data_IF_021035446803
#
_entry.id   IF_021035446803
#
_cell.length_a   1.000
_cell.length_b   1.000
_cell.length_c   1.000
_cell.angle_alpha   90.00
_cell.angle_beta   90.00
_cell.angle_gamma   90.00
#
_symmetry.space_group_name_H-M   'P 1'
#
loop_
_entity.id
_entity.type
_entity.pdbx_description
1 polymer ?
#
# COMPACT_ATOMS: atom_id res chain seq x y z
N UNK A 1 -11.88 -12.40 -15.67
CA UNK A 1 -10.71 -12.34 -14.88
C UNK A 1 -10.83 -12.04 -13.97
N UNK A 2 -10.72 -12.76 -13.07
CA UNK A 2 -10.60 -12.70 -11.25
C UNK A 2 -9.64 -12.09 -10.87
N UNK A 3 -8.98 -11.32 -11.17
CA UNK A 3 -7.74 -10.57 -10.56
C UNK A 3 -7.42 -10.32 -8.80
N UNK A 4 -8.51 -10.59 -8.22
CA UNK A 4 -8.21 -10.74 -6.96
C UNK A 4 -8.54 -11.95 -6.20
N UNK A 5 -9.08 -12.88 -6.57
CA UNK A 5 -9.22 -14.19 -6.14
C UNK A 5 -7.74 -15.00 -6.06
N UNK A 6 -7.40 -15.39 -4.60
CA UNK A 6 -6.27 -16.05 -4.29
C UNK A 6 -6.43 -17.53 -4.60
N UNK A 7 -5.67 -18.15 -5.33
CA UNK A 7 -5.67 -19.32 -5.81
C UNK A 7 -5.18 -20.24 -4.85
N UNK A 8 -5.22 -21.68 -4.64
CA UNK A 8 -4.81 -22.71 -3.45
C UNK A 8 -3.30 -22.32 -3.86
N UNK A 9 -2.66 -22.59 -4.44
CA UNK A 9 -1.33 -22.72 -4.40
C UNK A 9 -0.86 -21.15 -3.77
N UNK A 10 -1.41 -20.17 -3.77
CA UNK A 10 -0.82 -19.26 -3.63
C UNK A 10 -1.26 -18.49 -2.10
N UNK A 11 -1.71 -19.05 -1.65
CA UNK A 11 -2.15 -18.79 -0.13
C UNK A 11 -1.14 -19.00 0.80
N UNK A 12 -0.38 -19.67 0.59
CA UNK A 12 1.02 -19.85 1.78
C UNK A 12 1.68 -18.76 1.51
N UNK A 13 1.78 -18.05 0.34
CA UNK A 13 2.57 -16.92 -0.26
C UNK A 13 1.96 -15.39 0.71
N UNK A 14 0.42 -15.60 0.30
CA UNK A 14 -0.16 -14.70 0.82
C UNK A 14 -0.72 -14.29 2.03
N UNK A 15 -0.40 -15.68 3.14
CA UNK A 15 -0.32 -15.80 4.32
C UNK A 15 0.83 -15.22 5.09
N UNK A 16 2.19 -15.36 4.11
CA UNK A 16 3.50 -15.63 4.80
C UNK A 16 3.98 -13.69 4.86
N UNK A 17 3.40 -13.60 3.23
CA UNK A 17 3.68 -11.97 3.33
C UNK A 17 2.93 -11.60 3.97
N UNK A 18 1.16 -11.71 4.30
CA UNK A 18 0.59 -10.92 5.59
C UNK A 18 1.04 -10.91 6.63
N UNK A 19 1.81 -11.93 7.70
CA UNK A 19 1.87 -12.32 8.70
C UNK A 19 3.11 -11.18 8.59
N UNK A 20 3.88 -11.44 7.72
CA UNK A 20 4.89 -10.24 7.74
C UNK A 20 5.15 -9.15 7.58
N UNK A 21 4.02 -8.52 6.98
CA UNK A 21 3.86 -7.32 6.66
C UNK A 21 3.20 -6.51 7.45
N UNK A 22 2.20 -7.25 8.69
CA UNK A 22 1.65 -7.08 9.60
C UNK A 22 2.44 -6.90 11.36
N UNK A 23 3.16 -7.88 11.10
CA UNK A 23 4.16 -7.45 12.13
C UNK A 23 5.51 -6.45 11.60
N UNK A 24 5.79 -6.15 11.04
CA UNK A 24 6.74 -5.04 10.82
C UNK A 24 5.52 -3.67 11.03
N UNK A 25 4.51 -3.94 10.26
CA UNK A 25 3.41 -2.80 10.84
C UNK A 25 3.50 -2.14 12.12
N UNK A 26 2.90 -3.45 12.53
CA UNK A 26 3.13 -3.36 14.13
C UNK A 26 4.22 -3.53 14.94
N UNK A 27 4.95 -3.22 14.94
CA UNK A 27 6.68 -2.81 15.45
C UNK A 27 6.54 -1.49 14.80
N UNK A 28 6.04 -0.88 13.86
CA UNK A 28 6.06 0.62 13.13
C UNK A 28 5.33 1.16 14.42
N UNK A 29 4.09 1.01 14.36
CA UNK A 29 3.26 1.47 15.38
C UNK A 29 3.53 1.57 16.72
N UNK A 30 3.88 0.30 16.79
CA UNK A 30 4.16 0.26 18.62
C UNK A 30 5.12 1.28 19.01
N UNK A 31 6.15 1.92 18.23
CA UNK A 31 7.16 2.90 18.32
C UNK A 31 6.54 4.28 18.22
N UNK A 32 4.99 4.41 17.76
CA UNK A 32 4.62 5.74 18.31
C UNK A 32 3.82 6.25 19.17
N UNK A 33 3.89 7.36 19.78
CA UNK A 33 4.07 7.62 21.03
C UNK A 33 1.78 7.90 20.99
N UNK A 34 1.35 7.66 22.22
CA UNK A 34 -0.14 8.07 22.17
C UNK A 34 -0.51 9.14 21.58
N UNK A 35 0.40 10.22 21.60
CA UNK A 35 -0.38 11.23 20.80
C UNK A 35 -0.75 11.06 19.32
N UNK A 36 0.01 10.08 18.62
CA UNK A 36 -0.69 10.31 17.24
C UNK A 36 -2.29 9.30 17.37
N UNK A 37 -2.46 9.21 18.17
CA UNK A 37 -4.51 8.60 18.37
C UNK A 37 -4.63 9.67 18.92
N UNK A 38 -4.75 10.77 19.53
CA UNK A 38 -5.46 12.29 20.02
C UNK A 38 -6.23 12.51 18.78
N UNK A 39 -7.81 12.80 18.88
CA UNK A 39 -8.35 12.88 18.24
C UNK A 39 -8.62 15.14 18.41
N UNK A 40 -9.08 15.82 17.86
CA UNK A 40 -9.66 16.46 17.90
C UNK A 40 -8.81 18.11 16.78
N UNK A 41 -8.65 19.37 17.28
CA UNK A 41 -8.34 20.15 16.61
C UNK A 41 -7.15 20.26 16.85
N UNK A 42 -5.71 19.24 16.58
CA UNK A 42 -4.29 19.39 17.45
C UNK A 42 -3.43 19.99 16.13
N UNK A 43 -2.47 20.50 16.76
CA UNK A 43 -1.06 21.03 15.57
C UNK A 43 -0.77 19.43 14.90
N UNK A 44 -1.35 18.66 14.04
CA UNK A 44 -0.67 17.22 13.93
C UNK A 44 0.75 17.33 13.02
N UNK A 45 1.06 18.63 12.48
CA UNK A 45 2.06 18.29 11.51
C UNK A 45 3.73 18.41 12.51
N UNK A 46 3.65 18.81 13.75
CA UNK A 46 4.28 18.74 15.20
C UNK A 46 4.20 17.45 15.39
N UNK A 47 2.93 16.92 15.81
CA UNK A 47 3.00 15.90 16.33
C UNK A 47 3.59 15.00 15.96
N UNK A 48 3.35 14.53 14.51
CA UNK A 48 3.87 13.28 13.63
C UNK A 48 5.15 13.99 12.66
N UNK A 49 5.34 15.13 12.55
CA UNK A 49 6.92 15.31 11.98
C UNK A 49 8.09 15.28 13.39
N UNK A 50 8.12 15.53 14.51
CA UNK A 50 8.36 15.31 15.68
C UNK A 50 9.08 14.09 16.18
N UNK A 51 7.89 13.03 15.91
CA UNK A 51 7.96 11.68 16.07
C UNK A 51 8.07 10.59 15.09
N UNK A 52 8.03 10.75 14.07
CA UNK A 52 8.27 9.99 12.72
C UNK A 52 9.66 9.77 12.15
N UNK A 53 10.30 8.90 12.70
CA UNK A 53 11.97 8.47 12.29
C UNK A 53 12.21 8.00 11.15
N UNK A 54 11.43 7.40 10.59
CA UNK A 54 12.23 6.45 9.28
C UNK A 54 12.90 7.29 8.07
N UNK A 55 14.04 7.34 7.89
CA UNK A 55 14.76 7.88 7.15
C UNK A 55 14.62 7.76 5.41
N UNK A 56 14.34 8.81 5.12
CA UNK A 56 14.17 8.97 3.49
C UNK A 56 12.87 8.77 3.45
N UNK A 57 11.77 9.11 4.43
CA UNK A 57 10.39 9.13 4.51
C UNK A 57 9.40 9.78 5.10
N UNK A 58 8.30 10.65 5.17
CA UNK A 58 7.89 11.04 5.34
C UNK A 58 6.36 10.99 5.94
N UNK A 59 5.42 11.98 6.70
CA UNK A 59 4.80 11.48 7.62
C UNK A 59 3.48 11.72 6.99
N UNK A 60 3.23 12.67 6.01
CA UNK A 60 2.55 13.37 5.27
C UNK A 60 1.14 12.61 4.91
N UNK A 61 1.04 11.75 4.52
CA UNK A 61 -0.64 11.05 4.28
C UNK A 61 -1.30 10.58 6.33
N UNK A 62 -0.51 10.21 7.10
CA UNK A 62 -0.99 11.19 8.44
C UNK A 62 -1.53 12.24 8.70
N UNK A 63 -0.39 13.15 8.30
CA UNK A 63 -1.17 14.79 8.36
C UNK A 63 -2.59 14.73 7.44
N UNK A 64 -2.27 14.47 6.26
CA UNK A 64 -3.97 14.62 5.50
C UNK A 64 -4.97 13.87 6.02
N UNK A 65 -4.67 13.17 6.61
CA UNK A 65 -6.02 11.83 7.00
C UNK A 65 -6.15 12.85 8.54
N UNK A 66 -5.62 13.51 9.11
CA UNK A 66 -5.96 14.00 10.30
C UNK A 66 -6.38 15.39 10.30
N UNK A 67 -6.23 16.10 9.19
CA UNK A 67 -6.52 17.58 9.55
C UNK A 67 -6.71 17.99 7.75
N UNK A 68 -6.73 17.24 6.73
CA UNK A 68 -6.97 17.80 5.59
C UNK A 68 -6.07 18.73 4.88
N UNK A 69 -4.56 19.04 5.80
CA UNK A 69 -3.43 19.49 5.68
C UNK A 69 -2.87 18.97 4.62
N UNK A 70 -2.57 19.54 3.02
CA UNK A 70 -1.58 18.47 2.23
C UNK A 70 -0.44 18.86 2.11
N UNK A 71 0.66 18.46 2.59
CA UNK A 71 2.07 18.48 2.29
C UNK A 71 2.86 17.93 0.99
N UNK A 72 2.25 17.13 0.11
CA UNK A 72 2.84 16.48 -0.84
C UNK A 72 2.30 17.08 -1.47
N UNK A 73 3.20 17.19 -2.67
CA UNK A 73 2.76 17.77 -4.39
C UNK A 73 2.03 17.29 -5.22
N UNK A 74 0.69 17.64 -4.85
CA UNK A 74 -0.93 16.82 -6.05
C UNK A 74 0.00 17.00 -7.52
N UNK A 75 0.37 17.74 -7.65
CA UNK A 75 0.45 17.44 -9.17
C UNK A 75 1.42 16.47 -9.80
N UNK A 76 2.61 16.10 -8.87
CA UNK A 76 3.10 14.52 -8.92
C UNK A 76 2.14 13.53 -8.87
N UNK A 77 1.10 13.36 -8.02
CA UNK A 77 0.71 11.99 -7.20
C UNK A 77 -1.29 12.49 -7.76
N UNK A 78 -1.46 12.63 -8.63
CA UNK A 78 -3.24 13.20 -8.59
C UNK A 78 -4.04 11.93 -7.89
N UNK A 79 -3.25 11.07 -7.94
CA UNK A 79 -4.44 9.37 -7.44
C UNK A 79 -4.57 9.37 -5.90
N UNK A 80 -3.18 9.59 -5.56
CA UNK A 80 -3.07 9.76 -3.80
C UNK A 80 -3.99 10.49 -3.34
N UNK A 81 -3.95 11.82 -3.64
CA UNK A 81 -4.82 12.19 -2.44
C UNK A 81 -6.43 11.88 -2.83
N UNK A 82 -6.85 11.62 -4.27
CA UNK A 82 -7.80 10.71 -4.34
C UNK A 82 -8.15 9.53 -3.83
N UNK A 83 -7.33 8.48 -3.65
CA UNK A 83 -7.45 7.38 -2.78
C UNK A 83 -7.38 7.65 -0.85
N UNK A 84 -6.88 8.97 -0.31
CA UNK A 84 -6.78 9.23 1.04
C UNK A 84 -7.84 10.39 0.96
N UNK A 85 -8.85 10.50 0.38
CA UNK A 85 -9.76 11.82 0.68
C UNK A 85 -10.73 10.85 0.94
N UNK A 86 -11.35 9.40 0.58
CA UNK A 86 -12.25 9.01 1.91
C UNK A 86 -12.15 8.38 2.53
N UNK A 87 -10.50 8.00 3.11
CA UNK A 87 -10.16 8.06 4.80
C UNK A 87 -9.82 9.00 5.48
N UNK A 88 -9.70 10.12 5.04
CA UNK A 88 -9.68 11.27 5.77
C UNK A 88 -11.53 11.77 6.43
N UNK A 89 -12.43 11.65 5.76
CA UNK A 89 -13.54 11.88 5.59
C UNK A 89 -14.29 10.52 6.51
N UNK A 90 -13.83 9.43 6.52
CA UNK A 90 -14.03 8.31 7.57
C UNK A 90 -13.62 8.50 8.80
N UNK A 91 -12.10 8.69 9.25
CA UNK A 91 -11.38 9.42 9.81
C UNK A 91 -11.85 10.82 11.09
N UNK A 92 -12.46 12.21 10.25
CA UNK A 92 -12.73 13.15 11.14
C UNK A 92 -14.49 12.48 11.73
N UNK A 93 -14.84 11.65 10.42
CA UNK A 93 -16.51 10.59 11.45
C UNK A 93 -15.80 10.06 13.19
N UNK A 94 -14.60 9.38 12.65
CA UNK A 94 -14.69 8.92 14.18
C UNK A 94 -14.06 9.77 15.03
N UNK A 95 -12.79 10.77 14.66
CA UNK A 95 -12.91 11.59 15.69
C UNK A 95 -13.69 12.53 16.26
N UNK A 96 -14.50 13.02 15.99
CA UNK A 96 -16.30 13.20 15.80
C UNK A 96 -17.32 12.70 16.58
N UNK A 97 -16.75 11.27 17.06
CA UNK A 97 -18.10 10.47 17.04
C UNK A 97 -17.15 9.98 18.83
N UNK A 98 -15.70 9.43 18.42
CA UNK A 98 -14.99 8.91 19.60
C UNK A 98 -13.77 9.33 20.20
N UNK A 99 -13.55 10.85 19.67
CA UNK A 99 -12.15 11.09 20.32
C UNK A 99 -10.84 10.80 19.47
N UNK A 100 -10.55 10.25 19.20
CA UNK A 100 -9.55 9.59 18.09
C UNK A 100 -9.49 9.81 17.14
N UNK A 101 -7.83 9.83 16.72
CA UNK A 101 -7.64 9.92 15.48
C UNK A 101 -6.96 8.35 14.94
N UNK A 102 -7.56 7.65 13.78
CA UNK A 102 -7.29 6.53 13.39
C UNK A 102 -6.62 6.83 12.03
N UNK A 103 -6.25 7.88 11.88
CA UNK A 103 -5.62 8.02 10.52
C UNK A 103 -4.24 6.91 10.31
N UNK A 104 -3.72 6.97 11.34
CA UNK A 104 -2.68 5.42 11.57
C UNK A 104 -3.28 4.10 11.36
N UNK A 105 -4.03 3.58 11.56
CA UNK A 105 -4.51 2.58 11.15
C UNK A 105 -5.06 2.31 9.66
N UNK A 106 -5.96 3.15 9.39
CA UNK A 106 -6.27 3.12 7.67
C UNK A 106 -5.15 3.50 7.30
N UNK A 107 -3.95 4.16 7.14
CA UNK A 107 -2.72 4.01 6.18
C UNK A 107 -1.79 2.30 6.48
N UNK A 108 -1.75 2.21 7.73
CA UNK A 108 -1.49 0.98 7.33
C UNK A 108 -2.30 -0.30 7.06
N UNK A 109 -3.93 0.05 7.09
CA UNK A 109 -4.73 -1.05 6.21
C UNK A 109 -4.52 -1.14 4.97
N UNK A 110 -4.55 0.09 4.40
CA UNK A 110 -4.47 0.31 2.99
C UNK A 110 -3.11 -0.10 2.47
N UNK A 111 -1.96 0.43 3.28
CA UNK A 111 -0.70 -0.44 2.68
C UNK A 111 -0.50 -1.98 2.87
N UNK A 112 -1.10 -2.61 4.10
CA UNK A 112 -0.93 -4.09 3.85
C UNK A 112 -1.64 -4.73 2.65
N UNK A 113 -2.99 -4.17 2.57
CA UNK A 113 -3.94 -4.49 1.28
C UNK A 113 -2.82 -4.65 -0.05
N UNK A 114 -2.19 -3.08 -0.40
CA UNK A 114 -1.27 -2.73 -1.53
C UNK A 114 -0.32 -3.89 -1.50
N UNK A 115 0.04 -3.45 -0.48
CA UNK A 115 2.20 -4.67 -0.26
C UNK A 115 1.60 -6.59 -0.08
N UNK A 116 0.56 -6.77 0.51
CA UNK A 116 0.36 -8.16 -0.63
C UNK A 116 -0.05 -8.31 -1.60
N UNK A 117 -0.80 -7.87 -1.96
CA UNK A 117 -1.59 -7.85 -3.54
C UNK A 117 -0.38 -7.87 -4.33
N UNK A 118 0.81 -6.54 -3.97
CA UNK A 118 1.65 -6.19 -4.77
C UNK A 118 2.94 -7.36 -4.70
N UNK A 119 2.84 -8.66 -3.79
CA UNK A 119 3.84 -9.35 -3.67
C UNK A 119 3.14 -10.81 -4.16
N UNK A 120 1.90 -10.99 -4.15
CA UNK A 120 0.83 -11.92 -5.37
C UNK A 120 1.07 -11.31 -6.61
N UNK A 121 1.19 -9.99 -7.29
CA UNK A 121 1.40 -10.17 -8.56
C UNK A 121 2.44 -9.91 -9.22
N UNK A 122 3.83 -9.74 -7.83
CA UNK A 122 5.08 -10.60 -8.44
C UNK A 122 5.05 -11.86 -8.55
N UNK A 123 4.49 -12.74 -7.33
CA UNK A 123 4.82 -14.22 -7.57
C UNK A 123 3.90 -14.71 -9.12
N UNK A 124 3.04 -14.34 -9.37
CA UNK A 124 2.09 -14.09 -10.63
C UNK A 124 2.81 -14.28 -12.02
N UNK A 125 3.42 -12.90 -12.03
CA UNK A 125 4.27 -12.18 -12.96
C UNK A 125 5.26 -13.18 -13.37
N UNK A 126 5.85 -13.60 -12.23
CA UNK A 126 7.41 -14.91 -12.60
C UNK A 126 6.76 -15.58 -12.82
N UNK A 127 5.44 -16.18 -12.38
CA UNK A 127 5.16 -17.74 -12.52
C UNK A 127 4.36 -18.04 -13.93
N UNK A 128 2.53 -17.01 -13.98
CA UNK A 128 2.26 -17.43 -15.42
C UNK A 128 2.65 -16.25 -16.50
N UNK A 129 3.14 -15.05 -16.25
CA UNK A 129 3.62 -14.65 -17.93
C UNK A 129 5.31 -15.24 -18.01
N UNK A 130 6.00 -14.47 -17.29
CA UNK A 130 7.60 -15.57 -17.59
C UNK A 130 7.63 -16.95 -17.03
N UNK A 131 6.44 -17.80 -16.93
CA UNK A 131 6.83 -19.62 -16.91
C UNK A 131 7.85 -20.08 -15.93
N UNK A 132 8.17 -19.12 -15.20
CA UNK A 132 9.23 -19.71 -14.19
C UNK A 132 8.57 -21.09 -13.33
N UNK A 133 9.82 -22.17 -12.73
CA UNK A 133 9.27 -22.84 -12.50
C UNK A 133 8.67 -22.22 -10.83
N UNK A 134 8.10 -23.51 -9.86
CA UNK A 134 6.57 -22.51 -9.01
C UNK A 134 8.19 -22.41 -7.95
N UNK A 135 9.47 -23.01 -7.82
CA UNK A 135 10.52 -23.09 -6.58
C UNK A 135 11.33 -21.05 -7.09
N UNK A 136 11.52 -21.01 -8.57
CA UNK A 136 12.25 -19.76 -8.67
C UNK A 136 11.56 -19.29 -8.48
N UNK A 137 10.17 -19.17 -9.12
CA UNK A 137 9.00 -17.65 -8.61
C UNK A 137 9.18 -17.47 -7.57
N UNK A 138 9.08 -18.29 -6.55
CA UNK A 138 9.21 -18.15 -4.94
C UNK A 138 10.74 -17.30 -4.51
N UNK A 139 11.30 -17.67 -4.85
CA UNK A 139 12.71 -17.15 -4.86
C UNK A 139 12.70 -15.80 -4.69
N UNK A 140 12.64 -15.81 -6.37
CA UNK A 140 12.40 -14.13 -6.90
C UNK A 140 11.68 -13.41 -6.18
N UNK A 141 10.39 -13.59 -5.89
CA UNK A 141 9.50 -13.32 -5.10
C UNK A 141 9.68 -12.49 -3.45
N UNK A 142 10.35 -13.26 -3.07
CA UNK A 142 11.14 -13.40 -1.81
C UNK A 142 12.36 -12.60 -1.58
N UNK A 143 12.88 -13.00 -2.61
CA UNK A 143 14.13 -11.81 -2.78
C UNK A 143 13.59 -10.68 -2.99
N UNK A 144 13.04 -10.05 -3.76
CA UNK A 144 11.87 -8.60 -3.84
C UNK A 144 11.57 -8.17 -2.58
N UNK A 145 10.74 -9.06 -1.94
CA UNK A 145 10.39 -8.36 -0.76
C UNK A 145 11.46 -8.28 0.72
N UNK A 146 13.11 -9.17 0.10
CA UNK A 146 14.00 -9.28 1.00
C UNK A 146 14.96 -7.89 0.74
N UNK A 147 14.49 -6.90 -0.05
CA UNK A 147 14.77 -5.47 -0.14
C UNK A 147 14.88 -4.59 0.60
N UNK A 148 15.84 -4.59 1.38
CA UNK A 148 15.61 -3.14 2.58
C UNK A 148 14.39 -2.11 2.06
N UNK A 149 14.85 -1.54 1.00
CA UNK A 149 14.08 -0.43 0.92
C UNK A 149 12.76 -0.85 0.20
N UNK A 150 12.45 -1.74 -0.27
CA UNK A 150 11.22 -2.33 -0.78
C UNK A 150 10.27 -2.50 0.31
N UNK A 151 10.93 -3.49 1.25
CA UNK A 151 10.94 -3.83 2.80
C UNK A 151 9.71 -2.64 3.30
N UNK A 152 10.96 -1.36 3.75
CA UNK A 152 10.30 -0.17 4.22
C UNK A 152 9.21 0.47 3.60
N UNK A 153 9.52 0.67 2.32
CA UNK A 153 8.42 1.39 1.59
C UNK A 153 6.89 0.61 1.62
N UNK A 154 7.09 -0.49 2.11
CA UNK A 154 5.37 -1.26 2.19
C UNK A 154 5.07 -0.95 3.37
N UNK A 155 5.65 -0.39 4.52
CA UNK A 155 4.64 0.37 5.92
C UNK A 155 5.06 1.04 6.15
N UNK A 156 5.50 2.23 5.37
CA UNK A 156 5.62 3.68 5.43
C UNK A 156 4.64 4.66 5.17
N UNK A 157 3.73 5.27 5.51
CA UNK A 157 2.71 6.30 5.23
C UNK A 157 2.80 7.22 3.81
N UNK A 158 3.07 6.34 2.94
CA UNK A 158 3.61 6.99 1.43
C UNK A 158 2.95 6.34 0.65
N UNK A 159 3.18 7.19 -0.43
CA UNK A 159 2.56 6.65 -2.22
C UNK A 159 3.11 5.18 -2.64
N UNK A 160 4.25 4.67 -2.29
CA UNK A 160 4.92 3.86 -3.28
C UNK A 160 4.70 2.96 -2.75
N UNK A 161 3.89 2.20 -1.69
CA UNK A 161 3.54 0.57 -2.17
C UNK A 161 1.95 0.49 -2.78
N UNK A 162 1.30 2.24 -2.82
CA UNK A 162 0.31 2.19 -3.95
C UNK A 162 0.30 1.71 -5.02
N UNK A 163 1.62 2.97 -5.40
CA UNK A 163 2.19 3.13 -6.86
C UNK A 163 2.87 1.24 -7.18
N UNK A 164 2.89 0.85 -6.38
CA UNK A 164 3.90 -0.76 -6.25
C UNK A 164 3.10 -1.87 -6.63
N UNK A 165 1.85 -1.76 -6.11
CA UNK A 165 0.76 -2.07 -6.42
C UNK A 165 -0.31 -2.31 -7.51
N UNK A 166 -0.51 -1.06 -7.92
CA UNK A 166 -1.08 -0.42 -9.28
C UNK A 166 -0.29 -0.89 -10.50
N UNK A 167 1.17 -0.71 -10.26
CA UNK A 167 2.46 -0.85 -11.18
C UNK A 167 2.31 -2.59 -11.63
N UNK A 168 2.71 -3.36 -10.84
CA UNK A 168 2.32 -4.62 -10.67
C UNK A 168 1.51 -5.35 -11.41
N UNK A 169 -0.03 -4.76 -10.17
CA UNK A 169 -1.32 -5.11 -10.78
C UNK A 169 -1.31 -5.31 -12.76
N UNK A 170 -1.04 -4.04 -13.37
CA UNK A 170 -0.88 -3.51 -14.53
C UNK A 170 0.08 -3.91 -15.51
N UNK A 171 1.04 -4.73 -15.20
CA UNK A 171 2.36 -5.41 -15.93
C UNK A 171 1.45 -6.91 -15.33
N UNK A 172 0.95 -7.53 -14.81
CA UNK A 172 0.20 -8.48 -14.63
C UNK A 172 -0.80 -9.02 -15.68
N UNK A 173 -1.59 -7.70 -15.85
CA UNK A 173 -2.87 -7.67 -16.55
C UNK A 173 -2.65 -7.97 -17.86
N UNK A 174 -1.53 -6.55 -18.33
CA UNK A 174 -1.20 -6.67 -19.80
C UNK A 174 -0.34 -7.90 -20.21
N UNK A 175 0.41 -8.58 -19.15
CA UNK A 175 1.16 -9.86 -19.11
C UNK A 175 0.17 -10.60 -19.90
N UNK A 176 -1.14 -11.06 -19.10
CA UNK A 176 -2.12 -12.20 -19.43
C UNK A 176 -2.41 -11.97 -20.86
N UNK A 177 -2.98 -10.43 -21.32
CA UNK A 177 -3.23 -9.81 -22.46
C UNK A 177 -2.61 -10.25 -23.56
N UNK A 178 -1.37 -9.87 -23.31
CA UNK A 178 -0.36 -10.21 -24.40
C UNK A 178 -0.48 -11.64 -24.87
N UNK A 179 0.05 -12.60 -23.89
CA UNK A 179 -0.17 -14.31 -23.72
C UNK A 179 -1.33 -14.57 -24.51
N UNK A 180 -2.33 -14.17 -24.26
CA UNK A 180 -3.27 -13.98 -25.01
C UNK A 180 -4.21 -13.81 -25.86
N UNK A 181 -3.41 -12.92 -26.35
CA UNK A 181 -3.24 -12.39 -27.70
C UNK A 181 -4.55 -12.01 -27.57
N UNK A 182 -4.98 -10.69 -26.71
CA UNK A 182 -6.16 -10.16 -26.47
C UNK A 182 -6.07 -8.33 -25.93
N UNK A 183 -6.66 -7.80 -26.43
CA UNK A 183 -6.68 -6.21 -26.47
C UNK A 183 -6.95 -6.33 -24.84
N UNK A 184 -6.93 -4.80 -24.47
CA UNK A 184 -7.36 -3.97 -23.45
C UNK A 184 -8.66 -3.46 -24.21
N UNK A 185 -9.94 -3.39 -23.07
CA UNK A 185 -10.91 -2.91 -23.43
C UNK A 185 -10.86 -1.40 -22.90
N UNK A 186 -11.41 -0.52 -23.64
CA UNK A 186 -10.95 1.14 -23.22
C UNK A 186 -11.05 1.66 -22.26
N UNK A 187 -11.93 0.84 -20.82
CA UNK A 187 -11.92 1.14 -19.96
C UNK A 187 -10.97 0.96 -19.13
N UNK A 188 -10.53 -0.39 -19.58
CA UNK A 188 -9.07 -0.96 -18.76
C UNK A 188 -7.74 0.29 -19.15
N UNK A 189 -7.44 0.45 -20.22
CA UNK A 189 -6.89 1.93 -20.64
C UNK A 189 -7.18 2.82 -19.96
N UNK A 190 -8.16 3.53 -19.53
CA UNK A 190 -8.80 4.55 -18.58
C UNK A 190 -7.44 4.19 -17.31
N UNK A 191 -8.21 3.53 -16.76
CA UNK A 191 -7.98 3.16 -15.23
C UNK A 191 -6.27 2.72 -14.85
N UNK A 192 -5.51 2.14 -16.08
CA UNK A 192 -4.62 1.16 -15.62
C UNK A 192 -3.07 2.74 -16.27
N UNK A 193 -3.32 3.40 -17.33
CA UNK A 193 -2.79 4.56 -18.06
C UNK A 193 -3.07 5.43 -17.43
N UNK A 194 -3.72 5.53 -16.73
CA UNK A 194 -3.62 7.34 -16.07
C UNK A 194 -2.53 7.51 -15.51
#
# INVERSE_FOLDING_TARGET
MNIFKIHKEERWIALLALLFLLFLNWMLISNYPDSFTKGGNLGYWSIFSKNFRMSGYDCWSYIMLSNLRIHFETSRHPLFLSILYPLYLINHCMMWLFGSNFAVYFIALLLLFCSVYSVLFMYRIFKEILELRKFDALIFTTMFLSIAHVMVAMIVPDHFAISLFLLTMTLYIAGVKIKNNSYFKWWQIAVLFF
#
